data_IF_074845667647
#
_entry.id   IF_074845667647
#
_cell.length_a   1.000
_cell.length_b   1.000
_cell.length_c   1.000
_cell.angle_alpha   90.00
_cell.angle_beta   90.00
_cell.angle_gamma   90.00
#
_symmetry.space_group_name_H-M   'P 1'
#
loop_
_entity.id
_entity.type
_entity.pdbx_description
1 polymer ?
#
# COMPACT_ATOMS: atom_id res chain seq x y z
N UNK A 1 6.46 17.44 0.63
CA UNK A 1 5.74 16.87 1.66
C UNK A 1 4.39 15.91 1.12
N UNK A 2 4.74 14.85 -0.32
CA UNK A 2 3.61 14.08 -0.67
C UNK A 2 4.48 12.63 -0.86
N UNK A 3 5.75 12.30 -0.34
CA UNK A 3 6.43 10.72 -0.55
C UNK A 3 6.17 10.03 1.14
N UNK A 4 5.31 10.31 2.19
CA UNK A 4 5.56 10.21 3.11
C UNK A 4 4.22 9.11 3.59
N UNK A 5 3.36 8.86 2.27
CA UNK A 5 1.96 8.92 2.69
C UNK A 5 2.12 7.20 2.00
N UNK A 6 3.20 6.70 1.25
CA UNK A 6 3.21 5.12 0.20
C UNK A 6 3.53 4.07 0.99
N UNK A 7 4.09 4.20 2.19
CA UNK A 7 4.92 3.57 3.09
C UNK A 7 4.35 2.37 4.12
N UNK A 8 2.87 2.27 3.90
CA UNK A 8 2.64 1.96 4.84
C UNK A 8 2.19 -0.02 4.49
N UNK A 9 1.78 -0.11 3.26
CA UNK A 9 1.63 -1.30 2.94
C UNK A 9 2.03 -2.60 2.24
N UNK A 10 3.61 -2.33 3.09
CA UNK A 10 3.79 -3.59 2.09
C UNK A 10 4.45 -4.78 3.16
N UNK A 11 4.01 -4.32 4.76
CA UNK A 11 4.58 -5.71 5.40
C UNK A 11 2.83 -6.23 5.98
N UNK A 12 2.54 -6.60 4.50
CA UNK A 12 1.62 -7.91 4.81
C UNK A 12 1.73 -9.03 4.10
N UNK A 13 2.26 -9.59 5.27
CA UNK A 13 2.80 -11.41 5.10
C UNK A 13 1.43 -11.92 4.97
N UNK A 14 1.04 -12.64 3.87
CA UNK A 14 0.45 -13.39 3.69
C UNK A 14 1.07 -14.94 4.21
N UNK A 15 0.53 -15.70 4.65
CA UNK A 15 0.87 -16.54 5.01
C UNK A 15 -0.15 -17.47 4.37
N UNK A 16 -0.42 -18.37 3.53
CA UNK A 16 -1.34 -19.35 3.02
C UNK A 16 0.04 -20.78 2.72
N UNK A 17 -0.16 -21.36 3.98
CA UNK A 17 0.19 -22.87 3.93
C UNK A 17 -1.02 -23.30 2.77
N UNK A 18 -0.12 -23.97 1.27
CA UNK A 18 -0.79 -25.39 0.98
C UNK A 18 0.89 -25.74 0.45
N UNK A 19 1.12 -26.98 0.65
CA UNK A 19 2.16 -27.51 0.92
C UNK A 19 1.95 -28.39 -0.90
N UNK A 20 2.60 -27.85 -1.52
CA UNK A 20 3.17 -29.02 -2.80
C UNK A 20 4.37 -28.87 -3.26
N UNK A 21 5.37 -30.14 -2.97
CA UNK A 21 6.60 -30.06 -3.20
C UNK A 21 6.59 -30.75 -4.82
N UNK A 22 7.20 -29.45 -5.90
CA UNK A 22 7.37 -30.95 -6.96
C UNK A 22 9.16 -29.59 -7.10
N UNK A 23 10.18 -30.68 -7.23
CA UNK A 23 11.52 -30.27 -7.63
C UNK A 23 11.58 -30.78 -9.16
N UNK A 24 11.58 -30.13 -9.72
CA UNK A 24 12.77 -30.39 -11.32
C UNK A 24 12.86 -29.15 -11.87
N UNK A 25 13.83 -28.87 -12.06
CA UNK A 25 14.79 -27.85 -12.17
C UNK A 25 14.48 -27.67 -13.87
N UNK A 26 14.18 -25.85 -14.77
CA UNK A 26 14.38 -25.63 -15.76
C UNK A 26 14.97 -24.04 -15.28
N UNK A 27 15.96 -23.76 -15.55
CA UNK A 27 15.93 -22.26 -15.77
C UNK A 27 15.46 -21.48 -16.79
N UNK A 28 14.60 -20.11 -16.30
CA UNK A 28 13.60 -20.12 -16.67
C UNK A 28 13.59 -18.66 -16.46
N UNK A 29 14.55 -17.26 -17.03
CA UNK A 29 14.80 -15.66 -16.25
C UNK A 29 13.69 -15.39 -17.02
N UNK A 30 12.38 -15.07 -16.76
CA UNK A 30 11.18 -14.75 -17.25
C UNK A 30 10.51 -13.97 -16.13
N UNK A 31 10.65 -14.16 -14.61
CA UNK A 31 10.30 -14.01 -13.56
C UNK A 31 11.07 -13.87 -12.21
N UNK A 32 12.66 -13.81 -12.73
CA UNK A 32 13.88 -13.76 -11.58
C UNK A 32 13.07 -12.88 -10.46
N UNK A 33 13.01 -13.63 -9.50
CA UNK A 33 13.17 -13.10 -7.69
C UNK A 33 14.00 -12.01 -7.73
N UNK A 34 14.38 -11.45 -6.60
CA UNK A 34 15.88 -10.71 -6.26
C UNK A 34 16.41 -12.09 -5.77
N UNK A 35 18.15 -12.00 -5.60
CA UNK A 35 18.54 -13.07 -5.38
C UNK A 35 19.32 -12.20 -3.93
N UNK A 36 19.62 -13.04 -2.47
CA UNK A 36 19.83 -12.55 -1.43
C UNK A 36 20.96 -12.08 -1.43
N UNK A 37 22.45 -12.08 -2.46
CA UNK A 37 23.37 -11.84 -2.54
C UNK A 37 23.48 -10.69 -3.66
N UNK A 38 22.10 -10.48 -4.16
CA UNK A 38 22.13 -9.03 -4.42
C UNK A 38 21.76 -7.90 -3.90
N UNK A 39 20.98 -7.98 -2.89
CA UNK A 39 20.66 -6.87 -1.74
C UNK A 39 21.64 -6.37 -1.50
N UNK A 40 21.13 -4.92 -0.76
CA UNK A 40 22.46 -4.06 -0.28
C UNK A 40 22.79 -4.74 0.89
N UNK A 41 24.08 -4.13 1.42
CA UNK A 41 24.26 -4.88 2.96
C UNK A 41 23.20 -4.40 4.16
N UNK A 42 22.55 -3.16 3.95
CA UNK A 42 21.56 -2.76 4.48
C UNK A 42 20.60 -2.68 4.37
N UNK A 43 20.34 -3.47 3.33
CA UNK A 43 18.90 -4.11 3.06
C UNK A 43 18.58 -5.75 3.82
N UNK A 44 20.57 -6.42 3.98
CA UNK A 44 20.54 -8.01 4.00
C UNK A 44 20.11 -7.47 5.90
N UNK A 45 21.17 -6.64 6.61
CA UNK A 45 20.48 -6.86 7.67
C UNK A 45 19.47 -6.50 8.27
N UNK A 46 18.44 -5.47 7.63
CA UNK A 46 16.93 -5.34 7.61
C UNK A 46 16.16 -6.68 7.55
N UNK A 47 16.77 -7.40 6.47
CA UNK A 47 15.89 -8.26 6.19
C UNK A 47 16.32 -9.65 6.87
N UNK A 48 17.25 -9.58 7.39
CA UNK A 48 17.94 -10.93 8.02
C UNK A 48 17.12 -11.79 8.66
N UNK A 49 16.27 -11.86 9.05
CA UNK A 49 15.12 -12.37 9.22
C UNK A 49 14.46 -14.11 8.52
N UNK A 50 14.70 -13.33 7.28
CA UNK A 50 14.23 -14.15 6.23
C UNK A 50 15.34 -14.57 5.57
N UNK A 51 16.66 -14.36 6.03
CA UNK A 51 17.50 -14.88 5.05
C UNK A 51 17.77 -16.39 4.17
N UNK A 52 17.19 -17.34 5.68
CA UNK A 52 17.30 -18.67 5.82
C UNK A 52 16.39 -19.32 4.72
N UNK A 53 15.08 -18.60 4.56
CA UNK A 53 13.53 -18.82 3.60
C UNK A 53 13.67 -17.74 2.36
N UNK A 54 14.70 -17.12 2.28
CA UNK A 54 14.39 -15.79 1.25
C UNK A 54 14.51 -16.78 -0.48
N UNK A 55 15.54 -17.13 -0.55
CA UNK A 55 14.62 -18.67 -1.63
C UNK A 55 13.02 -18.93 -1.99
N UNK A 56 12.90 -19.71 -0.75
CA UNK A 56 11.43 -19.97 -0.23
C UNK A 56 10.45 -18.86 -0.96
N UNK A 57 10.73 -17.55 -0.86
CA UNK A 57 9.42 -16.84 -1.17
C UNK A 57 9.25 -16.44 -2.44
N UNK A 58 8.42 -16.43 -2.98
CA UNK A 58 7.51 -15.87 -4.23
C UNK A 58 7.97 -15.06 -5.01
N UNK A 59 8.81 -14.61 -6.17
CA UNK A 59 9.75 -13.54 -6.62
C UNK A 59 9.07 -12.57 -6.48
N UNK A 60 8.03 -12.24 -6.37
CA UNK A 60 7.17 -10.78 -6.08
C UNK A 60 7.09 -10.76 -4.44
N UNK A 61 7.40 -11.58 -3.91
CA UNK A 61 7.58 -11.15 -2.22
C UNK A 61 9.08 -10.75 -2.33
N UNK A 62 9.65 -11.75 -3.05
CA UNK A 62 11.24 -11.23 -2.69
C UNK A 62 11.72 -9.48 -3.64
N UNK A 63 11.00 -9.18 -4.27
CA UNK A 63 10.81 -7.49 -4.80
C UNK A 63 10.35 -6.46 -3.79
N UNK A 64 9.06 -7.44 -3.34
CA UNK A 64 8.06 -6.14 -2.21
C UNK A 64 9.15 -6.09 -1.06
N UNK A 65 9.92 -7.20 -0.35
CA UNK A 65 10.40 -6.64 0.41
C UNK A 65 11.92 -6.15 0.44
N UNK A 66 12.61 -6.29 -0.59
CA UNK A 66 13.69 -5.46 -1.12
C UNK A 66 13.55 -4.08 -1.70
N UNK A 67 12.22 -3.76 -1.92
CA UNK A 67 12.40 -2.18 -2.30
C UNK A 67 11.53 -1.82 -0.82
N UNK A 68 11.01 -2.50 0.16
CA UNK A 68 10.34 -2.21 1.29
C UNK A 68 11.82 -1.60 2.31
N UNK A 69 12.91 -2.59 2.16
CA UNK A 69 13.95 -2.54 2.99
C UNK A 69 14.91 -1.30 2.32
N UNK A 70 14.76 -0.69 0.83
CA UNK A 70 15.42 0.04 0.13
C UNK A 70 14.90 1.41 0.75
N UNK A 71 13.00 1.96 0.33
CA UNK A 71 12.47 2.87 1.36
C UNK A 71 12.74 2.84 2.76
N UNK A 72 13.71 2.53 3.15
CA UNK A 72 13.19 2.25 5.19
C UNK A 72 14.47 3.09 5.13
N UNK A 73 15.61 2.04 4.34
CA UNK A 73 16.99 2.83 4.76
C UNK A 73 16.79 4.37 4.14
N UNK A 74 16.24 4.88 2.73
CA UNK A 74 15.97 6.26 2.52
C UNK A 74 15.62 6.93 3.73
N UNK A 75 14.81 6.75 4.91
CA UNK A 75 13.88 7.22 5.69
C UNK A 75 15.09 7.85 6.64
N UNK A 76 14.64 9.09 6.89
CA UNK A 76 15.53 10.06 8.25
C UNK A 76 15.32 9.23 9.48
N UNK A 77 15.81 9.23 10.64
CA UNK A 77 15.55 8.91 11.92
C UNK A 77 14.19 9.20 12.23
N UNK A 78 13.46 10.45 12.22
CA UNK A 78 12.42 10.81 12.68
C UNK A 78 11.02 10.26 11.54
N UNK A 79 10.97 10.16 10.48
CA UNK A 79 10.74 9.18 9.35
C UNK A 79 10.29 8.03 9.66
N UNK A 80 11.38 7.18 10.17
CA UNK A 80 11.09 5.90 10.29
C UNK A 80 10.40 5.73 11.63
N UNK A 81 10.46 6.65 12.81
CA UNK A 81 9.79 6.67 14.28
C UNK A 81 8.27 6.93 13.23
N UNK A 82 7.99 7.83 13.08
CA UNK A 82 6.99 7.70 12.36
C UNK A 82 6.20 6.62 11.77
N UNK A 83 7.01 6.31 10.92
CA UNK A 83 6.59 4.84 10.22
C UNK A 83 6.34 3.69 11.23
N UNK A 84 7.40 3.34 12.05
CA UNK A 84 6.90 2.45 13.51
C UNK A 84 5.35 2.56 14.00
N UNK A 85 5.39 4.04 14.28
CA UNK A 85 4.24 4.56 14.97
C UNK A 85 2.72 4.42 14.36
N UNK A 86 3.13 4.29 12.80
CA UNK A 86 1.88 4.18 12.24
C UNK A 86 1.51 2.69 11.73
N UNK A 87 2.27 2.04 11.74
CA UNK A 87 2.45 0.39 11.47
C UNK A 87 2.08 -0.16 12.64
N UNK A 88 2.43 -0.05 14.16
CA UNK A 88 1.39 -0.30 15.52
C UNK A 88 0.66 0.10 15.22
N UNK A 89 -0.06 1.75 14.97
CA UNK A 89 -1.55 1.45 15.10
C UNK A 89 -2.09 0.80 13.80
N UNK A 90 -1.52 0.39 12.68
CA UNK A 90 -2.19 -0.35 11.80
C UNK A 90 -2.45 -2.27 12.26
N UNK A 91 -1.39 -2.64 13.29
CA UNK A 91 -1.53 -3.97 14.03
C UNK A 91 -2.56 -3.78 14.48
N UNK A 92 -3.45 -2.78 14.87
CA UNK A 92 -4.17 -3.32 16.16
C UNK A 92 -5.43 -2.74 15.76
N UNK A 93 -5.49 -2.80 14.44
CA UNK A 93 -6.74 -2.46 13.78
C UNK A 93 -7.10 -4.25 13.09
N UNK A 94 -8.61 -4.17 13.27
CA UNK A 94 -9.41 -5.59 13.53
C UNK A 94 -8.72 -6.31 12.05
N UNK A 95 -9.05 -7.48 11.77
CA UNK A 95 -8.47 -8.10 10.80
C UNK A 95 -9.45 -7.73 9.32
N UNK A 96 -11.05 -7.27 9.71
CA UNK A 96 -11.96 -6.77 8.54
C UNK A 96 -11.35 -5.73 8.10
N UNK A 97 -11.30 -4.37 9.26
CA UNK A 97 -10.48 -3.34 8.96
C UNK A 97 -9.43 -3.23 8.27
N UNK A 98 -8.45 -4.10 8.66
CA UNK A 98 -7.43 -4.03 7.33
C UNK A 98 -7.71 -4.83 6.27
N UNK A 99 -8.41 -5.95 6.02
CA UNK A 99 -8.79 -6.36 4.76
C UNK A 99 -9.71 -5.46 3.80
N UNK A 100 -10.32 -4.47 4.54
CA UNK A 100 -11.69 -3.69 3.81
C UNK A 100 -10.22 -2.34 3.22
N UNK A 101 -9.39 -1.69 4.20
CA UNK A 101 -8.52 -0.87 3.62
C UNK A 101 -7.36 -1.50 2.39
N UNK A 102 -7.08 -2.67 2.14
CA UNK A 102 -6.10 -3.49 1.26
C UNK A 102 -7.02 -3.50 0.29
N UNK A 103 -7.98 -4.05 0.59
CA UNK A 103 -8.95 -3.79 -1.00
C UNK A 103 -8.97 -2.73 -1.83
N UNK A 104 -9.52 -1.33 -1.03
CA UNK A 104 -9.49 -0.27 -1.56
C UNK A 104 -7.91 0.09 -1.96
N UNK A 105 -7.27 0.02 -1.43
CA UNK A 105 -5.81 0.34 -1.74
C UNK A 105 -5.36 -0.13 -3.14
N UNK A 106 -5.71 -1.62 -3.25
CA UNK A 106 -5.64 -2.33 -4.18
C UNK A 106 -6.36 -1.52 -5.69
N UNK A 107 -7.97 -1.28 -5.63
CA UNK A 107 -8.62 -0.70 -6.00
C UNK A 107 -8.16 0.75 -6.69
N UNK A 108 -7.42 1.53 -5.98
CA UNK A 108 -6.53 2.84 -5.80
C UNK A 108 -5.97 2.69 -6.68
N UNK A 109 -4.93 1.80 -6.78
CA UNK A 109 -3.52 1.10 -7.49
C UNK A 109 -3.41 0.61 -9.09
N UNK A 110 -4.68 0.07 -8.91
CA UNK A 110 -5.15 -0.29 -10.02
C UNK A 110 -5.64 0.60 -11.21
N UNK A 111 -6.14 1.91 -10.58
CA UNK A 111 -6.78 3.65 -11.38
C UNK A 111 -5.35 3.75 -12.36
N UNK A 112 -5.82 4.64 -13.21
CA UNK A 112 -5.00 5.30 -14.34
C UNK A 112 -4.46 6.58 -13.77
N UNK A 113 -3.13 6.64 -13.95
CA UNK A 113 -2.27 7.64 -13.24
C UNK A 113 -3.12 9.57 -13.02
N UNK A 114 -3.90 9.66 -14.23
CA UNK A 114 -4.58 10.64 -14.66
C UNK A 114 -6.03 10.58 -12.99
N UNK A 115 -6.36 9.62 -13.14
CA UNK A 115 -7.45 9.33 -11.76
C UNK A 115 -7.24 9.33 -10.46
N UNK A 116 -5.40 8.88 -10.63
CA UNK A 116 -5.28 8.62 -9.58
C UNK A 116 -4.49 10.12 -9.05
N UNK A 117 -4.23 10.97 -9.57
CA UNK A 117 -3.91 12.48 -10.03
C UNK A 117 -4.97 13.26 -9.22
N UNK A 118 -6.13 12.92 -10.07
CA UNK A 118 -7.70 13.88 -9.68
C UNK A 118 -8.22 13.34 -8.48
N UNK A 119 -8.09 11.81 -7.83
CA UNK A 119 -8.31 11.68 -6.39
C UNK A 119 -7.31 12.65 -5.48
N UNK A 120 -5.72 12.57 -5.37
CA UNK A 120 -5.23 13.14 -4.95
C UNK A 120 -5.10 14.66 -4.44
N UNK A 121 -5.64 15.41 -5.66
CA UNK A 121 -6.47 16.61 -6.03
C UNK A 121 -7.24 16.62 -5.54
N UNK A 122 -8.48 16.38 -5.82
CA UNK A 122 -9.69 16.13 -4.67
C UNK A 122 -9.06 16.33 -3.29
N UNK A 123 -8.56 15.34 -2.44
CA UNK A 123 -8.11 15.08 -1.24
C UNK A 123 -7.11 15.74 -0.81
N UNK A 124 -6.02 16.51 -1.52
CA UNK A 124 -5.40 18.02 -1.08
C UNK A 124 -6.38 19.02 -0.89
N UNK A 125 -7.07 19.21 -1.53
CA UNK A 125 -8.43 20.73 -1.63
C UNK A 125 -8.97 20.17 -0.17
N UNK A 126 -9.70 19.19 0.09
CA UNK A 126 -10.61 18.15 1.16
C UNK A 126 -9.83 18.69 2.42
N UNK A 127 -8.06 18.36 2.29
CA UNK A 127 -7.51 18.64 3.43
C UNK A 127 -7.10 20.16 4.12
N UNK A 128 -7.48 20.95 3.00
CA UNK A 128 -7.49 22.53 3.07
C UNK A 128 -8.89 23.01 3.97
N UNK A 129 -9.77 22.42 3.28
CA UNK A 129 -11.04 22.89 4.26
C UNK A 129 -10.94 22.99 5.62
N UNK A 130 -11.97 23.73 6.38
CA UNK A 130 -11.03 24.31 7.55
C UNK A 130 -12.16 23.28 8.42
N UNK A 131 -11.70 22.56 10.12
CA UNK A 131 -12.69 21.80 10.46
C UNK A 131 -14.17 21.77 10.41
N UNK A 132 -14.95 22.70 10.71
CA UNK A 132 -16.32 22.37 10.63
C UNK A 132 -16.71 22.20 8.67
N UNK A 133 -16.36 22.47 7.67
CA UNK A 133 -16.71 22.72 6.54
C UNK A 133 -16.14 20.83 6.21
N UNK A 134 -15.70 20.46 6.96
CA UNK A 134 -14.76 18.74 6.61
C UNK A 134 -16.03 18.32 7.42
N UNK A 135 -16.47 18.21 8.49
CA UNK A 135 -17.37 17.66 9.34
C UNK A 135 -18.78 17.62 8.48
N UNK A 136 -19.19 19.13 8.04
CA UNK A 136 -20.70 18.91 7.46
C UNK A 136 -20.70 18.25 6.22
N UNK A 137 -19.46 18.69 5.29
CA UNK A 137 -19.06 17.35 4.09
C UNK A 137 -19.28 15.87 4.42
N UNK A 138 -18.52 15.73 5.05
CA UNK A 138 -18.43 13.94 5.84
C UNK A 138 -20.21 13.63 5.97
N UNK A 139 -20.56 14.77 7.11
CA UNK A 139 -21.73 14.39 7.53
C UNK A 139 -23.21 14.06 6.20
N UNK A 140 -23.11 15.10 5.67
CA UNK A 140 -23.78 15.16 4.30
C UNK A 140 -23.50 13.85 3.62
N UNK A 141 -22.16 13.45 3.23
CA UNK A 141 -21.81 11.94 2.61
C UNK A 141 -22.43 10.84 3.45
N UNK A 142 -22.43 11.16 4.73
CA UNK A 142 -22.89 9.58 5.48
C UNK A 142 -24.90 10.11 5.90
N UNK A 143 -25.17 10.81 5.96
CA UNK A 143 -26.70 10.97 5.24
C UNK A 143 -27.09 10.72 4.21
N UNK A 144 -26.37 10.76 2.88
CA UNK A 144 -27.04 11.02 1.90
C UNK A 144 -27.10 10.05 1.15
N UNK A 145 -28.51 9.47 0.57
CA UNK A 145 -29.07 8.64 -0.07
C UNK A 145 -28.61 8.08 -1.42
N UNK A 146 -28.52 6.87 -1.80
CA UNK A 146 -27.90 6.11 -3.39
C UNK A 146 -28.06 6.97 -3.95
N UNK A 147 -29.40 7.63 -4.90
CA UNK A 147 -29.67 8.34 -5.87
C UNK A 147 -28.58 9.24 -5.89
N UNK A 148 -28.70 10.25 -4.25
CA UNK A 148 -27.97 11.52 -4.45
C UNK A 148 -26.82 11.19 -4.24
N UNK A 149 -25.64 10.46 -3.81
CA UNK A 149 -24.90 9.70 -4.40
C UNK A 149 -24.66 9.77 -5.65
N UNK A 150 -25.29 9.06 -6.60
CA UNK A 150 -25.15 8.27 -7.66
C UNK A 150 -25.48 9.97 -8.14
N UNK A 151 -26.06 10.73 -7.95
CA UNK A 151 -26.13 12.00 -8.69
C UNK A 151 -24.89 12.80 -9.03
N UNK A 152 -23.99 12.51 -7.84
CA UNK A 152 -22.79 13.43 -7.22
C UNK A 152 -22.14 12.53 -8.40
N UNK A 153 -22.02 11.63 -8.16
CA UNK A 153 -20.90 10.87 -9.05
C UNK A 153 -20.94 11.52 -10.47
N UNK A 154 -22.47 10.85 -11.17
CA UNK A 154 -22.46 11.39 -12.94
C UNK A 154 -22.56 13.17 -12.61
N UNK A 155 -22.90 13.71 -12.27
CA UNK A 155 -21.85 15.29 -12.05
C UNK A 155 -20.49 14.79 -12.47
N UNK A 156 -19.93 14.74 -11.57
CA UNK A 156 -18.09 14.39 -11.51
C UNK A 156 -17.67 13.95 -12.64
N UNK A 157 -18.58 12.73 -13.50
CA UNK A 157 -18.08 12.24 -14.69
C UNK A 157 -18.89 13.21 -16.16
N UNK A 158 -19.51 14.05 -15.66
CA UNK A 158 -19.88 14.69 -16.39
C UNK A 158 -19.10 16.40 -16.96
N UNK A 159 -18.67 16.35 -15.55
CA UNK A 159 -17.41 17.67 -15.85
C UNK A 159 -16.08 17.31 -16.36
N UNK A 160 -15.92 15.85 -16.93
CA UNK A 160 -14.96 15.68 -17.42
C UNK A 160 -15.07 14.88 -18.90
N UNK A 161 -16.18 14.91 -19.42
CA UNK A 161 -16.80 15.55 -20.91
C UNK A 161 -16.21 17.05 -21.24
#
# INVERSE_FOLDING_TARGET
MNRLRRNLVLMLVGTTLAGTSFAQNTGQTDGAGVAWNELKPEQQKLLKNFEQRWGELPPERQRKLSDGASRWNELTPEQRQQTRARFNEWQKLPEERRARIRKRYGEFRSLPPEEKQRLRKNYKRFQQLNPEQRKRLREMWRNATPEQRQRVQQRLRERKQ
#
